data_IF_046909187892
#
_entry.id   IF_046909187892
#
_cell.length_a   1.000
_cell.length_b   1.000
_cell.length_c   1.000
_cell.angle_alpha   90.00
_cell.angle_beta   90.00
_cell.angle_gamma   90.00
#
_symmetry.space_group_name_H-M   'P 1'
#
loop_
_entity.id
_entity.type
_entity.pdbx_description
1 polymer ?
#
# COMPACT_ATOMS: atom_id res chain seq x y z
N UNK A 1 4.33 -3.28 -7.25
CA UNK A 1 3.86 -4.85 -6.88
C UNK A 1 3.72 -5.68 -7.14
N UNK A 2 2.77 -6.30 -7.25
CA UNK A 2 2.30 -7.77 -8.28
C UNK A 2 0.92 -7.30 -8.23
N UNK A 3 0.01 -7.73 -9.73
CA UNK A 3 -1.55 -7.29 -9.27
C UNK A 3 -2.37 -8.14 -8.82
N UNK A 4 -2.06 -9.78 -8.80
CA UNK A 4 -2.70 -10.13 -8.18
C UNK A 4 -2.58 -9.85 -6.56
N UNK A 5 -1.16 -9.50 -5.86
CA UNK A 5 -0.82 -8.82 -4.59
C UNK A 5 -1.98 -7.73 -4.15
N UNK A 6 -1.66 -6.90 -5.61
CA UNK A 6 -2.60 -5.23 -4.85
C UNK A 6 -4.04 -6.10 -5.40
N UNK A 7 -4.48 -6.68 -5.99
CA UNK A 7 -5.69 -6.79 -5.64
C UNK A 7 -6.54 -7.52 -4.66
N UNK A 8 -5.93 -8.44 -3.96
CA UNK A 8 -5.94 -9.05 -2.95
C UNK A 8 -6.11 -8.22 -1.67
N UNK A 9 -4.93 -7.27 -1.71
CA UNK A 9 -4.71 -6.00 -0.42
C UNK A 9 -5.84 -5.12 -0.54
N UNK A 10 -6.24 -4.60 -1.59
CA UNK A 10 -7.04 -3.52 -2.02
C UNK A 10 -8.52 -4.17 -1.55
N UNK A 11 -9.01 -5.86 -1.74
CA UNK A 11 -9.74 -6.71 -1.18
C UNK A 11 -10.31 -6.77 0.42
N UNK A 12 -8.76 -6.91 1.01
CA UNK A 12 -8.83 -6.65 2.45
C UNK A 12 -8.90 -5.58 3.03
N UNK A 13 -8.68 -4.80 2.46
CA UNK A 13 -8.89 -3.58 2.90
C UNK A 13 -10.38 -2.50 3.06
N UNK A 14 -11.33 -3.55 1.89
CA UNK A 14 -12.96 -3.08 2.08
C UNK A 14 -13.28 -3.69 3.02
N UNK A 15 -12.59 -4.79 3.02
CA UNK A 15 -12.97 -5.81 4.58
C UNK A 15 -12.29 -5.72 5.83
N UNK A 16 -11.85 -4.62 5.99
CA UNK A 16 -11.19 -3.78 7.30
C UNK A 16 -9.83 -4.75 7.48
N UNK A 17 -9.35 -5.85 7.09
CA UNK A 17 -8.51 -7.37 7.26
C UNK A 17 -7.08 -6.53 7.60
N UNK A 18 -7.05 -5.64 6.11
CA UNK A 18 -5.73 -5.02 6.46
C UNK A 18 -5.64 -2.98 6.27
N UNK A 19 -5.36 -2.74 6.83
CA UNK A 19 -5.22 -0.86 6.64
C UNK A 19 -4.35 -0.53 5.91
N UNK A 20 -4.82 0.54 5.35
CA UNK A 20 -3.76 1.63 4.25
C UNK A 20 -2.92 2.43 5.55
N UNK A 21 -1.83 2.68 5.75
CA UNK A 21 -1.11 3.45 6.20
C UNK A 21 -1.13 4.92 5.92
N UNK A 22 -1.16 6.00 6.68
CA UNK A 22 -1.52 7.05 6.49
C UNK A 22 -0.43 8.05 6.73
N UNK A 23 0.50 8.53 5.84
CA UNK A 23 1.73 8.72 6.33
C UNK A 23 1.63 10.38 5.79
N UNK A 24 1.41 11.09 5.03
CA UNK A 24 1.56 12.17 4.77
C UNK A 24 0.47 13.38 5.29
N UNK A 25 -1.22 12.45 4.93
CA UNK A 25 -2.24 13.15 5.26
C UNK A 25 -2.68 12.85 7.20
N UNK A 26 -2.37 13.13 7.92
CA UNK A 26 -2.56 12.28 9.06
C UNK A 26 -2.81 12.84 10.20
N UNK A 27 -3.27 14.03 10.35
CA UNK A 27 -4.30 14.70 11.48
C UNK A 27 -5.32 14.39 11.60
N UNK A 28 -5.08 14.34 13.02
CA UNK A 28 -6.43 13.99 13.81
C UNK A 28 -6.86 12.20 13.64
N UNK A 29 -5.94 11.11 13.06
CA UNK A 29 -6.22 10.27 12.46
C UNK A 29 -5.67 9.21 13.81
N UNK A 30 -6.66 8.14 14.56
CA UNK A 30 -6.16 7.41 15.83
C UNK A 30 -5.35 6.16 14.99
N UNK A 31 -4.82 5.84 16.12
CA UNK A 31 -3.26 4.89 15.94
C UNK A 31 -4.51 3.34 15.32
N UNK A 32 -3.66 2.30 14.25
CA UNK A 32 -4.56 1.45 14.26
C UNK A 32 -2.91 -0.14 14.46
N UNK A 33 -3.51 -1.44 14.94
CA UNK A 33 -2.74 -1.97 14.58
C UNK A 33 -2.13 -2.80 13.62
N UNK A 34 -3.22 -3.05 12.66
CA UNK A 34 -2.64 -3.20 11.22
C UNK A 34 -1.87 -2.42 10.45
N UNK A 35 -1.59 -1.27 11.22
CA UNK A 35 -0.46 -0.07 10.49
C UNK A 35 1.22 -0.52 10.90
N UNK A 36 1.19 -1.53 12.32
CA UNK A 36 2.71 -2.22 12.51
C UNK A 36 3.31 -2.98 11.39
N UNK A 37 2.45 -3.91 10.93
CA UNK A 37 2.70 -4.03 9.57
C UNK A 37 3.90 -3.35 8.49
N UNK A 38 3.28 -2.13 8.59
CA UNK A 38 3.53 -1.23 8.07
C UNK A 38 4.86 -0.37 8.33
N UNK A 39 5.60 -0.49 9.46
CA UNK A 39 6.30 -0.17 10.19
C UNK A 39 5.58 1.57 10.78
N UNK A 40 4.03 1.51 10.84
CA UNK A 40 3.53 2.81 11.23
C UNK A 40 2.69 2.82 12.20
N UNK A 41 2.10 3.56 12.56
CA UNK A 41 1.49 4.02 13.94
C UNK A 41 -0.18 4.43 13.28
N UNK A 42 -0.35 4.75 12.43
CA UNK A 42 -1.65 5.23 12.13
C UNK A 42 -2.18 4.85 11.17
N UNK A 43 -3.49 4.15 10.65
CA UNK A 43 -3.97 3.53 9.77
C UNK A 43 -5.79 3.63 9.60
N UNK A 44 -6.15 3.56 8.30
CA UNK A 44 -7.13 3.48 7.89
C UNK A 44 -7.73 2.34 7.15
N UNK A 45 -9.59 2.35 6.50
CA UNK A 45 -9.37 1.70 5.81
C UNK A 45 -10.75 2.60 4.87
N UNK A 46 -10.02 3.16 3.79
CA UNK A 46 -10.62 3.98 2.57
C UNK A 46 -11.39 2.95 1.52
N UNK A 47 -12.23 2.57 2.37
CA UNK A 47 -13.57 1.55 1.31
C UNK A 47 -13.43 2.20 -0.24
N UNK A 48 -13.98 3.29 -0.24
CA UNK A 48 -14.73 4.05 -1.55
C UNK A 48 -13.34 4.64 -2.38
N UNK A 49 -11.91 4.51 -2.10
CA UNK A 49 -10.82 4.44 -2.62
C UNK A 49 -10.19 3.29 -2.95
N UNK A 50 -10.45 2.51 -2.05
CA UNK A 50 -9.50 1.17 -2.61
C UNK A 50 -10.57 0.55 -4.07
N UNK A 51 -12.18 0.79 -3.72
CA UNK A 51 -12.97 0.34 -4.95
C UNK A 51 -12.36 1.05 -5.94
N UNK A 52 -12.40 2.48 -6.08
CA UNK A 52 -12.07 2.79 -6.96
C UNK A 52 -10.78 2.48 -7.82
N UNK A 53 -9.96 2.23 -7.36
CA UNK A 53 -8.09 1.53 -7.26
C UNK A 53 -8.50 -0.29 -7.90
N UNK A 54 -9.41 -0.63 -7.67
CA UNK A 54 -9.73 -2.25 -7.94
C UNK A 54 -10.33 -1.98 -9.22
N UNK A 55 -11.45 -1.40 -9.45
CA UNK A 55 -11.63 -0.76 -11.04
C UNK A 55 -11.11 -0.46 -11.96
N UNK A 56 -9.91 0.62 -11.61
CA UNK A 56 -8.54 0.67 -12.55
C UNK A 56 -8.00 -0.16 -12.72
N UNK A 57 -7.41 -1.31 -11.96
CA UNK A 57 -6.82 -2.48 -12.20
C UNK A 57 -7.58 -3.69 -12.57
N UNK A 58 -9.02 -3.71 -12.48
CA UNK A 58 -9.35 -5.11 -13.40
C UNK A 58 -9.51 -4.08 -14.85
N UNK A 59 -9.80 -2.75 -15.31
CA UNK A 59 -9.09 -2.16 -16.71
C UNK A 59 -8.02 -2.31 -17.03
N UNK A 60 -6.92 -2.20 -16.87
CA UNK A 60 -5.37 -2.02 -16.71
C UNK A 60 -5.08 -4.18 -16.92
N UNK A 61 -5.69 -5.04 -16.32
CA UNK A 61 -5.68 -6.02 -16.59
C UNK A 61 -6.42 -6.36 -18.15
N UNK A 62 -7.51 -5.87 -18.49
CA UNK A 62 -8.03 -6.36 -20.00
C UNK A 62 -7.61 -5.67 -20.66
N UNK A 63 -6.94 -4.42 -20.58
CA UNK A 63 -5.86 -3.75 -21.37
C UNK A 63 -4.72 -4.64 -21.74
N UNK A 64 -4.14 -5.03 -20.73
CA UNK A 64 -2.98 -6.05 -20.74
C UNK A 64 -3.39 -7.30 -21.66
N UNK A 65 -4.57 -7.98 -21.62
CA UNK A 65 -5.29 -9.28 -22.20
C UNK A 65 -5.22 -8.57 -23.71
N UNK A 66 -5.81 -7.64 -23.65
CA UNK A 66 -5.98 -7.29 -25.29
C UNK A 66 -4.95 -6.70 -26.00
N UNK A 67 -3.38 -6.24 -25.26
CA UNK A 67 -2.01 -6.42 -25.65
C UNK A 67 -1.76 -7.36 -25.68
N UNK A 68 -2.09 -8.65 -25.54
CA UNK A 68 -0.84 -9.98 -25.28
C UNK A 68 -0.24 -9.75 -24.72
N UNK A 69 -0.12 -9.40 -23.38
CA UNK A 69 1.02 -9.13 -22.15
C UNK A 69 0.14 -10.09 -21.44
N UNK A 70 1.38 -10.77 -20.93
CA UNK A 70 0.93 -11.73 -19.37
C UNK A 70 0.94 -11.22 -18.45
N UNK A 71 -0.64 -11.64 -18.12
CA UNK A 71 -1.33 -10.71 -16.99
C UNK A 71 -0.40 -10.81 -15.46
N UNK A 72 -0.14 -12.19 -15.47
CA UNK A 72 0.63 -12.90 -13.83
C UNK A 72 1.88 -12.17 -13.64
N UNK A 73 2.83 -12.03 -14.65
CA UNK A 73 3.84 -10.74 -14.50
C UNK A 73 3.18 -9.57 -14.43
N UNK A 74 2.68 -8.75 -14.67
CA UNK A 74 2.36 -7.44 -13.83
C UNK A 74 2.54 -7.44 -12.57
N UNK A 75 3.85 -6.05 -12.74
CA UNK A 75 3.83 -5.28 -11.61
C UNK A 75 3.40 -3.84 -12.04
N UNK A 76 2.88 -3.27 -10.82
CA UNK A 76 3.02 -1.77 -11.08
C UNK A 76 4.09 -1.16 -10.91
N UNK A 77 4.56 -0.03 -12.08
CA UNK A 77 5.68 0.37 -11.91
C UNK A 77 5.57 2.32 -11.43
N UNK A 78 4.02 3.16 -11.81
CA UNK A 78 3.82 3.90 -11.48
C UNK A 78 2.06 3.95 -11.16
N UNK A 79 2.38 4.90 -9.97
CA UNK A 79 0.63 5.35 -9.60
C UNK A 79 1.25 6.72 -9.31
N UNK A 80 0.16 7.72 -10.04
CA UNK A 80 -0.19 9.04 -9.44
C UNK A 80 -1.41 9.09 -9.43
N UNK A 81 -1.57 9.95 -7.93
CA UNK A 81 -2.96 10.86 -7.85
C UNK A 81 -2.91 11.72 -8.12
N UNK A 82 -3.42 13.06 -9.20
CA UNK A 82 -3.26 14.43 -8.88
C UNK A 82 -4.80 14.54 -8.98
N UNK A 83 -4.32 16.26 -8.20
CA UNK A 83 -5.55 16.73 -8.10
C UNK A 83 -6.81 16.86 -9.13
N UNK A 84 -7.78 17.03 -9.25
CA UNK A 84 -9.28 17.60 -10.35
C UNK A 84 -9.82 18.80 -9.77
N UNK A 85 -10.54 19.25 -10.83
CA UNK A 85 -11.36 20.75 -10.08
C UNK A 85 -12.11 20.78 -9.18
N UNK A 86 -12.09 21.41 -8.76
CA UNK A 86 -13.09 21.49 -7.53
C UNK A 86 -14.29 21.82 -8.03
N UNK A 87 -15.37 21.17 -7.38
CA UNK A 87 -17.01 20.82 -7.34
C UNK A 87 -17.43 21.83 -6.05
N UNK A 88 -18.20 22.84 -6.28
CA UNK A 88 -18.86 23.65 -5.28
C UNK A 88 -20.39 23.37 -5.30
N UNK A 89 -20.69 22.84 -3.87
CA UNK A 89 -21.95 23.48 -3.25
C UNK A 89 -21.73 24.40 -2.37
N UNK A 90 -23.40 24.77 -1.40
CA UNK A 90 -23.23 25.79 -0.26
C UNK A 90 -23.82 25.25 0.62
N UNK A 91 -23.30 25.23 1.77
CA UNK A 91 -23.86 25.23 3.21
C UNK A 91 -24.29 26.88 3.63
N UNK A 92 -25.71 26.73 3.80
CA UNK A 92 -26.23 27.44 4.75
C UNK A 92 -25.66 27.25 6.45
N UNK A 93 -25.37 28.89 7.09
CA UNK A 93 -25.12 28.95 8.65
C UNK A 93 -25.82 30.27 9.29
N UNK A 94 -25.98 30.16 10.69
CA UNK A 94 -26.62 31.08 11.16
C UNK A 94 -26.28 32.51 11.04
N UNK A 95 -27.24 33.40 11.21
CA UNK A 95 -27.39 34.60 10.60
C UNK A 95 -27.22 34.94 9.23
N UNK A 96 -27.36 34.13 8.51
CA UNK A 96 -27.66 34.33 6.39
C UNK A 96 -26.43 33.90 5.97
N UNK A 97 -25.29 34.01 6.73
CA UNK A 97 -23.91 33.19 6.01
C UNK A 97 -24.22 31.92 5.44
N UNK A 98 -23.14 32.17 4.10
CA UNK A 98 -23.43 31.30 3.29
C UNK A 98 -21.54 30.93 3.15
N UNK A 99 -21.31 29.10 3.57
CA UNK A 99 -19.98 29.15 3.20
C UNK A 99 -20.11 28.30 2.45
N UNK A 100 -18.65 27.95 1.40
CA UNK A 100 -18.13 26.74 0.45
C UNK A 100 -18.51 25.60 1.22
N UNK A 101 -19.09 24.60 0.91
CA UNK A 101 -18.95 23.14 0.61
C UNK A 101 -18.55 22.51 -0.77
N UNK A 102 -16.97 22.28 -0.39
CA UNK A 102 -16.50 21.88 -2.23
C UNK A 102 -15.88 20.37 -2.15
N UNK A 103 -16.21 19.62 -2.69
CA UNK A 103 -15.72 18.61 -3.11
C UNK A 103 -14.42 18.64 -3.72
N UNK A 104 -13.59 17.91 -3.32
CA UNK A 104 -12.05 17.38 -4.37
C UNK A 104 -12.30 16.36 -4.93
N UNK A 105 -12.30 16.23 -6.57
CA UNK A 105 -12.52 14.95 -7.05
C UNK A 105 -10.72 14.85 -7.30
N UNK A 106 -10.29 13.75 -7.62
CA UNK A 106 -8.98 13.59 -8.23
C UNK A 106 -8.86 12.75 -9.54
N UNK A 107 -7.66 12.97 -10.58
CA UNK A 107 -7.21 11.81 -11.64
C UNK A 107 -6.44 10.80 -10.41
N UNK A 108 -6.70 9.76 -11.23
CA UNK A 108 -5.62 8.71 -11.12
C UNK A 108 -5.07 7.91 -12.22
N UNK A 109 -3.52 8.33 -12.31
CA UNK A 109 -3.21 7.53 -13.82
C UNK A 109 -2.49 6.07 -13.14
N UNK A 110 -1.83 5.20 -13.75
CA UNK A 110 -1.38 3.84 -13.19
C UNK A 110 -0.42 3.21 -14.66
N UNK A 111 0.58 2.85 -14.45
CA UNK A 111 1.61 2.21 -15.73
C UNK A 111 1.54 1.21 -14.83
N UNK A 112 1.26 -0.10 -15.79
CA UNK A 112 2.06 -2.07 -15.73
C UNK A 112 3.24 -2.41 -16.80
N UNK A 113 3.97 -2.65 -16.05
CA UNK A 113 5.04 -3.22 -16.83
C UNK A 113 5.05 -4.67 -16.37
N UNK A 114 5.50 -5.41 -17.45
CA UNK A 114 6.01 -6.88 -16.83
C UNK A 114 7.11 -6.66 -17.01
N UNK A 115 7.13 -7.42 -15.50
CA UNK A 115 8.70 -7.82 -14.82
C UNK A 115 8.69 -9.16 -14.82
N UNK A 116 9.94 -9.54 -15.64
CA UNK A 116 10.41 -11.22 -15.04
C UNK A 116 10.54 -10.99 -13.67
N UNK A 117 10.63 -12.21 -13.09
CA UNK A 117 10.65 -12.76 -11.95
C UNK A 117 12.53 -13.12 -11.64
N UNK A 118 12.97 -12.61 -11.84
CA UNK A 118 14.76 -13.00 -11.67
C UNK A 118 14.03 -13.39 -10.16
N UNK A 119 14.47 -15.21 -10.23
CA UNK A 119 14.51 -15.66 -8.74
C UNK A 119 15.94 -15.74 -8.65
N UNK A 120 16.39 -15.01 -7.23
CA UNK A 120 17.57 -14.90 -7.03
C UNK A 120 18.32 -16.32 -6.80
N UNK A 121 19.74 -16.77 -7.50
CA UNK A 121 20.13 -17.71 -7.22
C UNK A 121 20.56 -17.84 -5.63
N UNK A 122 19.96 -19.20 -5.35
CA UNK A 122 20.25 -19.25 -3.75
C UNK A 122 21.84 -19.38 -3.42
N UNK A 123 21.82 -18.10 -2.49
CA UNK A 123 22.70 -18.05 -1.97
C UNK A 123 23.42 -19.06 -1.12
N UNK A 124 24.54 -19.87 -1.73
CA UNK A 124 25.36 -20.74 -0.83
C UNK A 124 25.21 -20.50 0.64
N UNK A 125 24.58 -21.23 1.48
CA UNK A 125 24.42 -20.81 2.78
C UNK A 125 25.74 -21.12 3.69
N UNK A 126 26.39 -19.85 3.32
CA UNK A 126 27.38 -18.99 4.39
C UNK A 126 27.16 -19.34 5.72
N UNK A 127 27.24 -20.72 5.75
CA UNK A 127 26.94 -21.47 7.58
C UNK A 127 27.02 -20.23 8.62
N UNK A 128 26.36 -19.57 8.75
CA UNK A 128 26.20 -18.62 10.12
C UNK A 128 27.05 -19.20 11.50
N UNK A 129 28.20 -19.03 11.56
CA UNK A 129 29.07 -18.81 12.78
C UNK A 129 28.05 -18.74 14.08
N UNK A 130 27.37 -19.44 14.99
CA UNK A 130 26.73 -19.18 15.50
C UNK A 130 27.64 -18.33 16.84
N UNK A 131 27.25 -16.54 16.51
CA UNK A 131 27.89 -15.91 17.80
C UNK A 131 27.77 -16.30 19.18
N UNK A 132 28.51 -17.15 19.33
CA UNK A 132 28.56 -17.29 20.92
C UNK A 132 29.30 -16.27 21.97
N UNK A 133 27.70 -16.32 23.07
CA UNK A 133 27.63 -15.00 23.53
C UNK A 133 29.17 -15.19 24.71
N UNK A 134 29.38 -13.14 24.98
CA UNK A 134 30.85 -13.25 25.68
C UNK A 134 30.81 -13.93 27.20
N UNK A 135 29.09 -14.31 27.59
CA UNK A 135 29.11 -14.80 29.22
C UNK A 135 29.37 -16.55 28.37
N UNK A 136 29.04 -17.30 27.75
CA UNK A 136 29.49 -18.29 27.28
C UNK A 136 31.30 -19.11 26.83
N UNK A 137 31.32 -17.84 26.37
CA UNK A 137 32.66 -18.02 26.11
C UNK A 137 33.59 -18.00 27.35
N UNK A 138 33.52 -16.92 28.15
CA UNK A 138 34.41 -17.15 29.63
C UNK A 138 34.03 -18.01 30.62
N UNK A 139 32.88 -18.85 30.56
CA UNK A 139 31.84 -20.18 31.22
C UNK A 139 33.31 -21.45 30.58
N UNK A 140 33.25 -21.26 29.34
CA UNK A 140 33.98 -22.22 28.91
C UNK A 140 35.09 -22.34 29.21
N UNK A 141 36.37 -20.69 29.09
CA UNK A 141 37.53 -21.22 29.71
C UNK A 141 38.18 -20.85 31.28
N UNK A 142 37.23 -21.74 31.61
CA UNK A 142 36.97 -21.44 33.14
C UNK A 142 36.72 -22.70 33.90
N UNK A 143 36.31 -23.55 32.64
CA UNK A 143 36.15 -25.01 33.08
C UNK A 143 37.58 -26.07 32.13
N UNK A 144 38.20 -25.34 31.40
CA UNK A 144 39.26 -26.15 31.06
C UNK A 144 40.52 -25.74 32.09
#
# INVERSE_FOLDING_TARGET
MHIQKATMYLKDVTLQKQCVPFRCYNGGLGSCAHAKQWGWMQGRWPKKGAEFLLHMLKNADSNAELKGLDVDSLVTEHIQVSKGPKMWCRTYRAHGRIDPYTRSPGHIEMILTEKEQVVPKPEEEVAQKKKISQKKLKKQNLMA
#
